data_IF_638227967764
#
_entry.id   IF_638227967764
#
_cell.length_a   1.000
_cell.length_b   1.000
_cell.length_c   1.000
_cell.angle_alpha   90.00
_cell.angle_beta   90.00
_cell.angle_gamma   90.00
#
_symmetry.space_group_name_H-M   'P 1'
#
loop_
_entity.id
_entity.type
_entity.pdbx_description
1 polymer ?
#
# COMPACT_ATOMS: atom_id res chain seq x y z
N UNK A 1 3.15 24.24 43.80
CA UNK A 1 2.11 24.04 43.27
C UNK A 1 1.75 24.18 41.95
N UNK A 2 2.97 23.27 41.38
CA UNK A 2 2.84 22.14 41.14
C UNK A 2 1.68 21.35 39.86
N UNK A 3 1.68 21.31 38.58
CA UNK A 3 2.24 20.17 37.82
C UNK A 3 1.81 18.67 38.90
N UNK A 4 0.28 18.63 37.60
CA UNK A 4 -0.28 16.95 37.49
C UNK A 4 -1.47 17.22 36.67
N UNK A 5 -1.66 17.25 35.74
CA UNK A 5 -2.67 16.47 34.43
C UNK A 5 -2.14 16.24 33.89
N UNK A 6 -0.94 15.32 33.05
CA UNK A 6 -0.45 14.40 31.96
C UNK A 6 -0.35 13.07 33.05
N UNK A 7 -0.71 11.73 32.09
CA UNK A 7 -0.75 10.91 32.19
C UNK A 7 -2.04 10.02 32.82
N UNK A 8 -2.72 9.08 32.10
CA UNK A 8 -3.35 8.15 32.72
C UNK A 8 -3.86 7.10 31.90
N UNK A 9 -2.85 6.35 31.35
CA UNK A 9 -3.59 4.79 30.37
C UNK A 9 -1.82 4.26 30.01
N UNK A 10 -1.00 4.27 31.58
CA UNK A 10 0.00 3.56 31.40
C UNK A 10 0.15 2.97 33.03
N UNK A 11 0.14 1.72 32.81
CA UNK A 11 0.73 1.00 33.94
C UNK A 11 -0.24 0.22 35.30
N UNK A 12 -0.48 -1.18 34.81
CA UNK A 12 -0.40 -1.74 36.39
C UNK A 12 -0.22 -3.15 35.68
N UNK A 13 1.03 -3.83 35.96
CA UNK A 13 1.89 -4.34 36.86
C UNK A 13 1.74 -5.53 36.50
N UNK A 14 2.80 -6.60 36.52
CA UNK A 14 3.29 -7.71 36.33
C UNK A 14 3.73 -8.25 37.81
N UNK A 15 2.99 -9.39 38.10
CA UNK A 15 4.39 -10.22 38.65
C UNK A 15 3.73 -11.80 39.39
N UNK A 16 3.99 -12.89 39.22
CA UNK A 16 4.29 -13.98 39.46
C UNK A 16 4.66 -15.17 38.84
N UNK A 17 6.63 -15.25 39.12
CA UNK A 17 6.94 -16.67 38.81
C UNK A 17 6.86 -17.83 39.89
N UNK A 18 6.82 -18.80 39.24
CA UNK A 18 6.90 -20.31 40.02
C UNK A 18 6.95 -21.46 38.95
N UNK A 19 7.87 -21.67 38.50
CA UNK A 19 8.86 -23.09 39.34
C UNK A 19 8.23 -24.15 38.31
N UNK A 20 9.73 -25.10 38.46
CA UNK A 20 9.54 -26.10 37.26
C UNK A 20 8.84 -27.27 38.25
N UNK A 21 8.13 -28.21 37.24
CA UNK A 21 7.97 -29.82 37.68
C UNK A 21 8.25 -30.78 36.66
N UNK A 22 9.22 -31.01 36.86
CA UNK A 22 9.40 -32.33 35.77
C UNK A 22 8.69 -33.67 36.51
N UNK A 23 8.32 -34.31 35.52
CA UNK A 23 7.15 -35.51 35.38
C UNK A 23 8.56 -36.78 35.28
N UNK A 24 8.60 -37.84 35.67
CA UNK A 24 9.14 -39.20 36.18
C UNK A 24 8.76 -39.92 34.44
N UNK A 25 9.50 -40.58 33.78
CA UNK A 25 9.61 -40.92 32.91
C UNK A 25 9.17 -42.78 33.64
N UNK A 26 8.36 -43.57 32.78
CA UNK A 26 7.77 -44.94 32.94
C UNK A 26 5.91 -45.07 33.29
N UNK A 27 5.43 -45.14 32.31
CA UNK A 27 3.93 -45.28 32.52
C UNK A 27 3.77 -46.41 31.24
N UNK A 28 3.12 -47.58 30.84
CA UNK A 28 3.00 -48.21 29.59
C UNK A 28 2.08 -47.95 28.96
N UNK A 29 1.96 -47.98 27.66
CA UNK A 29 0.62 -48.15 26.69
C UNK A 29 0.04 -48.44 26.84
N UNK A 30 -1.61 -48.27 26.59
CA UNK A 30 -2.42 -49.10 26.52
C UNK A 30 -2.74 -49.45 25.36
N UNK A 31 -3.63 -50.77 25.34
CA UNK A 31 -3.94 -52.01 24.04
C UNK A 31 -4.79 -50.65 23.25
N UNK A 32 -4.39 -50.90 21.82
CA UNK A 32 -4.91 -50.44 20.59
C UNK A 32 -6.34 -51.16 19.96
N UNK A 33 -7.45 -50.11 20.18
CA UNK A 33 -8.95 -50.16 19.88
C UNK A 33 -9.33 -50.76 18.81
N UNK A 34 -9.43 -52.32 18.51
CA UNK A 34 -10.20 -52.72 17.57
C UNK A 34 -11.01 -51.22 16.27
N UNK A 35 -10.64 -51.35 15.04
CA UNK A 35 -11.25 -50.11 14.09
C UNK A 35 -12.96 -50.66 14.27
N UNK A 36 -13.18 -49.14 14.60
CA UNK A 36 -14.61 -48.71 14.55
C UNK A 36 -15.53 -49.19 12.76
N UNK A 37 -16.55 -49.63 12.88
CA UNK A 37 -16.71 -49.90 11.47
C UNK A 37 -17.55 -48.59 11.14
N UNK A 38 -17.17 -48.36 9.36
CA UNK A 38 -17.19 -46.85 9.07
C UNK A 38 -19.14 -47.00 8.99
N UNK A 39 -19.84 -46.21 8.99
CA UNK A 39 -20.81 -45.84 8.86
C UNK A 39 -21.46 -45.80 7.39
N UNK A 40 -22.31 -46.00 6.36
CA UNK A 40 -22.48 -45.60 5.09
C UNK A 40 -22.33 -44.40 5.11
N UNK A 41 -22.30 -44.11 3.62
CA UNK A 41 -22.39 -42.72 3.29
C UNK A 41 -23.53 -41.74 2.86
N UNK A 42 -24.12 -41.11 3.86
CA UNK A 42 -24.89 -40.03 3.63
C UNK A 42 -25.24 -39.85 2.52
N UNK A 43 -26.41 -39.25 1.88
CA UNK A 43 -26.75 -38.93 0.78
C UNK A 43 -25.54 -37.85 0.50
N UNK A 44 -25.51 -37.46 -0.82
CA UNK A 44 -24.09 -36.73 -1.55
C UNK A 44 -25.02 -35.35 -1.41
N UNK A 45 -24.25 -34.55 -0.41
CA UNK A 45 -23.85 -33.12 0.28
C UNK A 45 -23.81 -32.61 -0.92
N UNK A 46 -24.81 -31.02 -1.59
CA UNK A 46 -24.60 -30.81 -2.65
C UNK A 46 -23.37 -29.65 -2.40
N UNK A 47 -23.14 -29.70 -3.45
CA UNK A 47 -21.60 -29.08 -3.49
C UNK A 47 -21.96 -27.45 -3.05
N UNK A 48 -21.19 -27.81 -2.22
CA UNK A 48 -20.78 -26.16 -0.96
C UNK A 48 -20.15 -25.28 -2.47
N UNK A 49 -20.88 -24.34 -2.45
CA UNK A 49 -20.24 -23.13 -3.33
C UNK A 49 -19.22 -22.65 -2.83
N UNK A 50 -18.07 -22.35 -3.52
CA UNK A 50 -16.54 -22.26 -3.33
C UNK A 50 -16.55 -21.02 -2.65
N UNK A 51 -15.83 -20.51 -1.86
CA UNK A 51 -15.39 -19.40 -0.83
C UNK A 51 -15.79 -18.27 -1.67
N UNK A 52 -16.60 -17.29 -1.48
CA UNK A 52 -17.03 -16.05 -2.59
C UNK A 52 -15.34 -15.27 -2.36
N UNK A 53 -14.40 -15.23 -1.71
CA UNK A 53 -13.16 -14.90 -1.48
C UNK A 53 -11.99 -15.83 -2.05
N UNK A 54 -11.91 -17.06 -2.75
CA UNK A 54 -11.49 -17.98 -2.47
C UNK A 54 -10.78 -17.93 -4.16
N UNK A 55 -11.07 -17.04 -5.12
CA UNK A 55 -10.23 -16.47 -6.22
C UNK A 55 -9.69 -14.89 -5.83
N UNK A 56 -9.35 -14.32 -4.48
CA UNK A 56 -9.12 -12.74 -4.19
C UNK A 56 -7.60 -13.04 -3.95
N UNK A 57 -6.95 -11.94 -4.23
CA UNK A 57 -5.60 -11.94 -3.86
C UNK A 57 -5.36 -11.57 -2.67
N UNK A 58 -4.54 -12.34 -1.70
CA UNK A 58 -4.04 -11.26 -0.54
C UNK A 58 -4.10 -10.17 -0.45
N UNK A 59 -5.01 -9.16 0.53
CA UNK A 59 -4.63 -7.62 0.65
C UNK A 59 -4.28 -7.18 2.13
N UNK A 60 -3.89 -6.22 2.12
CA UNK A 60 -3.21 -5.11 3.35
C UNK A 60 -4.59 -4.65 3.73
N UNK A 61 -4.89 -4.08 5.04
CA UNK A 61 -5.52 -3.12 5.61
C UNK A 61 -4.62 -2.09 6.24
N UNK A 62 -4.78 -0.73 5.47
CA UNK A 62 -3.36 -0.10 5.65
C UNK A 62 -3.78 1.39 6.54
N UNK A 63 -5.17 1.78 6.28
CA UNK A 63 -5.39 3.08 6.97
C UNK A 63 -7.09 3.06 6.92
N UNK A 64 -7.35 3.55 8.41
CA UNK A 64 -8.59 3.84 9.01
C UNK A 64 -8.77 5.01 9.41
N UNK A 65 -9.51 6.01 9.20
CA UNK A 65 -9.34 7.51 9.18
C UNK A 65 -10.62 7.70 9.31
N UNK A 66 -11.57 8.83 10.58
CA UNK A 66 -12.47 9.33 10.62
C UNK A 66 -12.66 11.08 9.84
N UNK A 67 -13.03 11.01 8.84
CA UNK A 67 -13.85 11.59 8.41
C UNK A 67 -15.10 12.62 8.20
N UNK A 68 -15.85 13.31 9.49
CA UNK A 68 -16.94 13.88 9.48
C UNK A 68 -16.97 15.20 9.52
N UNK A 69 -18.18 16.16 8.93
CA UNK A 69 -18.34 17.32 9.26
C UNK A 69 -18.17 17.93 10.29
N UNK A 70 -17.32 19.33 10.43
CA UNK A 70 -17.55 19.96 11.75
C UNK A 70 -18.44 20.35 12.25
N UNK A 71 -19.04 20.02 13.47
CA UNK A 71 -20.16 20.22 13.95
C UNK A 71 -20.90 18.97 13.87
N UNK A 72 -20.85 18.30 13.06
CA UNK A 72 -21.90 16.78 13.01
C UNK A 72 -21.74 16.19 14.04
N UNK A 73 -23.11 16.08 14.71
CA UNK A 73 -23.68 15.21 15.63
C UNK A 73 -23.52 13.48 15.46
N UNK A 74 -22.72 12.89 16.41
CA UNK A 74 -22.50 11.80 16.19
C UNK A 74 -22.81 11.08 17.19
N UNK A 75 -23.25 10.60 18.69
CA UNK A 75 -23.43 10.97 19.68
C UNK A 75 -24.80 10.97 20.59
N UNK A 76 -25.65 10.32 20.61
CA UNK A 76 -26.65 10.80 21.83
C UNK A 76 -26.59 10.19 23.20
N UNK A 77 -26.19 10.48 23.82
CA UNK A 77 -25.62 9.46 25.25
C UNK A 77 -26.48 9.92 26.21
N UNK A 78 -27.33 8.78 26.55
CA UNK A 78 -27.91 8.49 28.03
C UNK A 78 -27.44 8.24 29.34
N UNK A 79 -27.86 8.78 30.38
CA UNK A 79 -26.99 8.26 31.77
C UNK A 79 -28.17 8.00 33.02
N UNK A 80 -27.57 6.69 33.85
CA UNK A 80 -27.69 6.50 34.85
C UNK A 80 -28.86 5.75 34.76
N UNK A 81 -29.62 5.21 36.13
CA UNK A 81 -30.75 3.95 35.54
C UNK A 81 -32.15 4.22 34.81
N UNK A 82 -32.17 5.36 35.02
CA UNK A 82 -33.55 5.54 33.75
C UNK A 82 -33.15 6.12 32.39
N UNK A 83 -31.53 6.20 32.02
CA UNK A 83 -31.57 6.35 30.89
C UNK A 83 -31.48 7.55 30.48
N UNK A 84 -31.58 8.79 31.25
CA UNK A 84 -32.09 10.14 30.76
C UNK A 84 -30.83 10.99 30.00
N UNK A 85 -31.30 11.39 29.31
CA UNK A 85 -30.52 12.55 27.78
C UNK A 85 -29.45 12.88 28.97
N UNK A 86 -28.03 13.11 28.67
CA UNK A 86 -26.74 13.29 28.86
C UNK A 86 -27.07 15.09 28.68
N UNK A 87 -26.32 15.93 29.06
CA UNK A 87 -26.24 17.40 28.41
C UNK A 87 -25.87 17.63 26.98
N UNK A 88 -26.86 17.46 26.10
CA UNK A 88 -26.49 17.45 24.34
C UNK A 88 -25.65 16.52 23.93
N UNK A 89 -25.86 15.63 22.98
CA UNK A 89 -24.88 15.40 21.39
C UNK A 89 -23.75 15.76 21.70
N UNK A 90 -23.18 14.68 21.62
CA UNK A 90 -21.81 14.66 20.86
C UNK A 90 -21.38 15.29 19.61
N UNK A 91 -20.52 16.47 19.19
CA UNK A 91 -20.50 16.54 18.31
C UNK A 91 -19.36 16.60 17.49
N UNK A 92 -18.81 16.40 16.37
CA UNK A 92 -17.53 16.82 15.96
C UNK A 92 -16.79 17.61 15.90
N UNK A 93 -15.27 18.01 16.55
CA UNK A 93 -15.15 19.50 16.28
C UNK A 93 -13.50 18.94 16.02
N UNK A 94 -13.25 17.87 15.33
CA UNK A 94 -12.19 18.27 14.36
C UNK A 94 -12.21 18.34 12.55
N UNK A 95 -11.51 18.96 12.10
CA UNK A 95 -11.44 19.30 10.66
C UNK A 95 -10.88 18.29 10.28
N UNK A 96 -10.85 17.73 8.75
CA UNK A 96 -10.18 17.16 8.03
C UNK A 96 -10.24 16.20 8.43
N UNK A 97 -8.99 15.10 8.34
CA UNK A 97 -8.75 13.09 8.45
C UNK A 97 -8.62 12.95 10.19
N UNK A 98 -9.30 12.58 11.27
CA UNK A 98 -8.54 11.90 11.88
C UNK A 98 -8.30 10.35 12.31
N UNK A 99 -6.88 10.14 12.19
CA UNK A 99 -6.52 8.93 11.45
C UNK A 99 -6.63 8.22 13.16
N UNK A 100 -7.19 6.60 12.99
CA UNK A 100 -7.33 5.31 14.01
C UNK A 100 -6.44 4.30 13.91
N UNK A 101 -6.33 3.86 15.24
CA UNK A 101 -5.10 2.93 15.37
C UNK A 101 -6.26 1.60 14.35
N UNK A 102 -5.25 1.20 13.46
CA UNK A 102 -5.82 0.12 12.46
C UNK A 102 -6.18 -1.40 13.23
N UNK A 103 -5.00 -1.83 14.78
CA UNK A 103 -5.12 -3.21 15.05
C UNK A 103 -6.80 -3.56 15.34
N UNK A 104 -7.73 -2.65 16.20
CA UNK A 104 -8.95 -3.28 16.60
C UNK A 104 -9.86 -3.46 15.20
N UNK A 105 -9.80 -2.69 14.42
CA UNK A 105 -10.63 -2.77 12.96
C UNK A 105 -10.11 -3.69 11.83
N UNK A 106 -8.60 -3.91 12.17
CA UNK A 106 -7.99 -4.94 11.12
C UNK A 106 -8.37 -6.27 11.72
N UNK A 107 -8.62 -6.86 12.93
CA UNK A 107 -8.99 -7.96 13.47
C UNK A 107 -10.15 -7.87 13.29
N UNK A 108 -11.60 -7.09 13.54
CA UNK A 108 -12.71 -7.45 12.88
C UNK A 108 -12.74 -7.53 11.47
N UNK A 109 -11.98 -7.20 10.36
CA UNK A 109 -11.84 -7.36 9.08
C UNK A 109 -11.49 -8.94 8.82
N UNK A 110 -10.53 -9.36 9.27
CA UNK A 110 -9.51 -10.63 9.57
C UNK A 110 -10.96 -12.02 9.66
N UNK A 111 -11.44 -11.27 11.05
CA UNK A 111 -12.55 -12.43 11.42
C UNK A 111 -13.94 -12.62 10.66
N UNK A 112 -13.91 -11.53 9.93
CA UNK A 112 -15.13 -11.77 8.76
C UNK A 112 -14.73 -12.42 7.63
N UNK A 113 -13.67 -11.74 7.15
CA UNK A 113 -13.20 -11.82 6.16
C UNK A 113 -12.70 -13.42 5.55
N UNK A 114 -11.58 -13.75 6.65
CA UNK A 114 -11.14 -15.12 6.58
C UNK A 114 -11.96 -16.32 6.17
N UNK A 115 -13.52 -16.46 6.86
CA UNK A 115 -14.87 -17.35 6.63
C UNK A 115 -14.86 -17.47 5.63
N UNK A 116 -15.23 -16.13 4.95
CA UNK A 116 -15.46 -15.95 3.72
C UNK A 116 -14.76 -16.03 2.43
N UNK A 117 -13.16 -16.49 2.72
CA UNK A 117 -11.97 -17.26 2.18
C UNK A 117 -11.70 -15.88 1.83
N UNK A 118 -11.50 -14.67 1.63
CA UNK A 118 -10.26 -13.53 1.78
C UNK A 118 -9.37 -13.74 2.82
N UNK A 119 -7.75 -13.47 2.17
CA UNK A 119 -6.40 -13.44 2.57
C UNK A 119 -6.42 -12.26 2.99
N UNK A 120 -6.63 -11.86 4.49
CA UNK A 120 -6.26 -10.59 5.08
C UNK A 120 -4.60 -10.59 5.86
N UNK A 121 -3.42 -9.74 4.73
CA UNK A 121 -2.51 -9.63 5.09
C UNK A 121 -2.19 -9.31 7.28
N UNK A 122 -1.09 -9.64 7.59
CA UNK A 122 -0.37 -9.18 8.89
C UNK A 122 -0.39 -10.05 9.58
N UNK A 123 -0.11 -10.58 10.58
CA UNK A 123 0.28 -11.37 11.40
C UNK A 123 0.04 -10.95 12.86
N UNK A 124 -1.53 -11.36 13.59
CA UNK A 124 -1.48 -11.06 14.62
C UNK A 124 -1.38 -11.06 16.09
N UNK A 125 -0.22 -12.27 15.80
CA UNK A 125 0.24 -12.29 17.27
C UNK A 125 1.71 -11.68 17.24
N UNK A 126 1.67 -11.15 16.27
CA UNK A 126 3.07 -11.10 16.15
C UNK A 126 3.05 -8.91 16.78
N UNK A 127 3.36 -8.36 17.76
CA UNK A 127 3.46 -7.35 18.26
C UNK A 127 4.40 -6.47 17.37
N UNK A 128 5.80 -6.63 16.95
CA UNK A 128 6.79 -6.26 16.06
C UNK A 128 6.59 -6.29 14.63
N UNK A 129 5.10 -6.17 14.18
CA UNK A 129 4.74 -6.37 12.69
C UNK A 129 3.88 -4.56 12.72
N UNK A 130 4.14 -3.61 12.49
CA UNK A 130 3.61 -2.22 12.02
C UNK A 130 3.09 -2.53 10.83
N UNK A 131 1.61 -2.85 11.03
CA UNK A 131 0.28 -3.03 9.67
C UNK A 131 1.14 -2.53 8.88
N UNK A 132 1.84 -3.40 7.77
CA UNK A 132 2.32 -2.92 6.50
C UNK A 132 2.24 -4.31 5.54
N UNK A 133 1.06 -4.15 4.83
CA UNK A 133 0.73 -5.32 4.33
C UNK A 133 1.80 -5.63 2.84
N UNK A 134 2.34 -7.12 2.47
CA UNK A 134 3.00 -7.31 1.16
C UNK A 134 2.20 -7.22 0.11
N UNK A 135 1.26 -7.49 -0.10
CA UNK A 135 -0.17 -7.52 -0.45
C UNK A 135 0.35 -5.79 -1.79
N UNK A 136 0.40 -6.41 -3.20
CA UNK A 136 -0.34 -5.20 -4.12
C UNK A 136 -1.55 -4.49 -4.12
N UNK A 137 -2.24 -5.12 -3.29
CA UNK A 137 -3.22 -4.56 -2.67
C UNK A 137 -3.37 -3.87 -1.53
N UNK A 138 -3.90 -2.81 -0.97
CA UNK A 138 -4.17 -2.21 0.14
C UNK A 138 -5.90 -1.27 -0.10
N UNK A 139 -6.21 -2.02 1.20
CA UNK A 139 -7.76 -1.82 1.39
C UNK A 139 -7.88 -0.46 2.34
N UNK A 140 -8.34 0.67 2.62
CA UNK A 140 -8.51 1.85 3.49
C UNK A 140 -10.19 2.40 3.91
N UNK A 141 -10.53 2.12 5.35
CA UNK A 141 -11.62 2.70 5.58
C UNK A 141 -11.87 4.66 5.77
N UNK A 142 -12.69 4.67 5.03
CA UNK A 142 -12.58 6.23 5.62
C UNK A 142 -14.18 6.32 6.21
N UNK A 143 -14.36 6.60 7.96
CA UNK A 143 -15.97 6.73 8.39
C UNK A 143 -16.58 7.77 7.59
N UNK A 144 -17.37 8.08 7.51
CA UNK A 144 -17.37 9.58 6.39
C UNK A 144 -19.04 9.87 7.45
N UNK A 145 -19.77 8.75 8.35
CA UNK A 145 -20.52 8.81 9.36
C UNK A 145 -20.90 7.86 10.58
N UNK A 146 -21.02 8.44 11.91
CA UNK A 146 -21.03 7.70 13.09
C UNK A 146 -22.35 8.51 13.98
N UNK A 147 -23.47 7.13 13.89
CA UNK A 147 -24.42 7.65 14.85
C UNK A 147 -24.36 6.68 15.67
N UNK A 148 -24.40 7.30 17.26
CA UNK A 148 -24.84 6.21 18.53
C UNK A 148 -25.78 7.04 19.15
N UNK A 149 -26.41 6.11 19.85
CA UNK A 149 -27.58 5.86 20.96
C UNK A 149 -27.59 5.22 22.09
N UNK A 150 -27.06 5.66 23.10
CA UNK A 150 -26.46 4.46 24.07
C UNK A 150 -26.94 5.13 25.59
N UNK A 151 -27.04 4.51 26.74
CA UNK A 151 -27.54 4.28 27.86
C UNK A 151 -26.54 3.78 28.34
N UNK A 152 -25.81 4.74 28.93
CA UNK A 152 -24.78 4.03 30.34
C UNK A 152 -25.74 4.01 31.72
N UNK A 153 -26.13 2.91 32.12
CA UNK A 153 -27.33 3.15 33.23
C UNK A 153 -25.97 3.00 34.77
N UNK A 154 -24.80 3.15 34.89
CA UNK A 154 -24.24 2.78 35.93
C UNK A 154 -23.24 4.35 35.85
N UNK A 155 -22.76 4.82 35.29
CA UNK A 155 -21.88 6.02 35.24
C UNK A 155 -21.83 6.11 36.85
N UNK A 156 -20.60 5.98 36.64
CA UNK A 156 -20.34 6.69 38.37
C UNK A 156 -19.84 5.27 39.19
N UNK A 157 -20.03 3.98 39.16
CA UNK A 157 -19.43 3.23 39.32
C UNK A 157 -18.20 2.15 39.20
N UNK A 158 -17.43 2.84 38.00
CA UNK A 158 -16.35 3.01 37.43
C UNK A 158 -16.98 1.70 35.83
N UNK A 159 -17.83 1.71 35.53
CA UNK A 159 -18.89 0.73 34.58
C UNK A 159 -19.22 1.12 33.23
N UNK A 160 -18.61 1.06 32.40
CA UNK A 160 -18.37 1.90 31.04
C UNK A 160 -19.63 0.61 29.89
N UNK A 161 -19.67 -0.04 30.83
CA UNK A 161 -21.36 -0.64 30.28
C UNK A 161 -22.11 -0.27 29.28
N UNK A 162 -22.66 -0.59 28.18
CA UNK A 162 -24.01 0.46 27.37
C UNK A 162 -24.81 -0.57 26.86
N UNK A 163 -25.88 -0.27 27.19
CA UNK A 163 -27.05 -0.65 25.99
C UNK A 163 -27.40 0.19 25.22
N UNK A 164 -27.73 -0.22 24.30
CA UNK A 164 -28.11 0.82 22.78
C UNK A 164 -28.04 0.81 20.99
N UNK A 165 -28.11 1.58 20.12
CA UNK A 165 -27.65 1.09 18.90
C UNK A 165 -26.60 2.00 18.33
N UNK A 166 -26.08 2.08 17.00
CA UNK A 166 -25.12 2.63 16.51
C UNK A 166 -25.08 2.28 15.21
N UNK A 167 -25.03 3.33 14.16
CA UNK A 167 -24.82 2.90 12.80
C UNK A 167 -23.36 3.53 12.39
N UNK A 168 -22.41 3.02 11.43
CA UNK A 168 -21.77 3.60 10.65
C UNK A 168 -21.64 3.59 9.27
N UNK A 169 -21.26 4.97 8.79
CA UNK A 169 -21.09 4.53 7.73
C UNK A 169 -19.91 4.57 6.64
N UNK A 170 -19.39 3.54 5.96
CA UNK A 170 -17.45 3.58 6.02
C UNK A 170 -17.90 3.63 4.41
N UNK A 171 -16.82 4.73 3.53
CA UNK A 171 -16.02 4.64 2.37
C UNK A 171 -14.98 3.92 2.42
N UNK A 172 -15.11 2.54 1.65
CA UNK A 172 -13.62 2.08 1.49
C UNK A 172 -13.34 2.22 0.11
N UNK A 173 -11.79 2.17 0.08
CA UNK A 173 -10.98 2.32 -0.68
C UNK A 173 -9.71 0.90 -1.07
N UNK A 174 -10.47 0.30 -2.12
CA UNK A 174 -9.32 -0.36 -2.51
C UNK A 174 -8.36 -0.90 -3.53
N UNK A 175 -6.99 -0.01 -3.04
CA UNK A 175 -5.75 0.81 -3.95
C UNK A 175 -4.80 -0.60 -4.72
N UNK A 176 -4.31 -0.24 -5.77
CA UNK A 176 -3.20 -1.07 -6.42
C UNK A 176 -1.84 -0.35 -5.80
N UNK A 177 -0.92 -1.08 -5.43
CA UNK A 177 0.19 -0.67 -4.99
C UNK A 177 1.26 -0.61 -5.94
N UNK A 178 0.26 -1.23 -6.75
CA UNK A 178 1.76 -1.65 -8.74
C UNK A 178 0.74 -0.65 -9.33
N UNK A 179 -0.73 -0.25 -9.37
CA UNK A 179 -0.74 0.45 -10.54
C UNK A 179 -1.23 2.16 -10.05
N UNK A 180 -0.83 2.05 -8.68
CA UNK A 180 -0.97 3.40 -8.22
C UNK A 180 -2.28 4.03 -7.89
N UNK A 181 -3.55 3.49 -8.20
CA UNK A 181 -4.46 3.99 -8.21
C UNK A 181 -5.47 3.15 -7.00
N UNK A 182 -6.69 3.88 -6.78
CA UNK A 182 -8.31 3.41 -6.15
C UNK A 182 -8.78 2.32 -7.22
N UNK A 183 -8.96 1.16 -7.38
CA UNK A 183 -9.20 0.35 -8.33
C UNK A 183 -10.86 0.41 -7.62
N UNK A 184 -11.40 0.23 -6.48
CA UNK A 184 -12.60 0.68 -6.13
C UNK A 184 -13.05 1.88 -5.42
N UNK A 185 -14.17 2.55 -5.25
CA UNK A 185 -14.27 2.93 -4.02
C UNK A 185 -16.24 2.10 -3.90
N UNK A 186 -16.05 1.82 -2.24
CA UNK A 186 -17.36 1.45 -1.96
C UNK A 186 -17.85 1.54 -0.55
N UNK A 187 -19.28 2.38 -0.85
CA UNK A 187 -19.34 2.69 0.64
C UNK A 187 -20.93 1.76 0.98
N UNK A 188 -20.73 1.65 2.44
CA UNK A 188 -21.18 0.90 3.30
C UNK A 188 -21.85 1.18 4.59
N UNK A 189 -22.91 0.94 4.58
CA UNK A 189 -23.70 1.02 5.82
C UNK A 189 -23.72 -0.02 6.83
N UNK A 190 -23.27 -0.39 8.39
CA UNK A 190 -23.46 -0.70 8.91
C UNK A 190 -23.98 -0.33 10.51
N UNK A 191 -24.97 -1.20 11.32
CA UNK A 191 -25.49 -1.40 12.41
C UNK A 191 -25.69 -2.06 13.48
N UNK A 192 -25.25 -1.69 14.65
CA UNK A 192 -25.59 -3.18 15.99
C UNK A 192 -26.26 -2.75 16.54
N UNK A 193 -26.50 -3.40 17.53
CA UNK A 193 -27.90 -2.89 18.84
C UNK A 193 -27.21 -3.96 19.82
N UNK A 194 -27.29 -3.62 20.76
CA UNK A 194 -27.37 -4.13 22.10
C UNK A 194 -28.73 -3.94 23.07
N UNK A 195 -29.05 -4.79 23.46
CA UNK A 195 -30.57 -4.40 23.57
C UNK A 195 -30.12 -5.09 25.27
N UNK A 196 -29.49 -5.23 26.00
CA UNK A 196 -28.85 -5.31 27.42
C UNK A 196 -27.65 -4.78 27.59
N UNK A 197 -27.17 -4.68 28.61
CA UNK A 197 -25.91 -3.66 29.17
C UNK A 197 -24.64 -4.56 29.20
N UNK A 198 -24.41 -4.29 27.62
CA UNK A 198 -23.26 -4.90 27.27
C UNK A 198 -21.69 -4.01 27.88
N UNK A 199 -20.19 -5.27 27.94
CA UNK A 199 -19.22 -4.71 29.12
C UNK A 199 -18.51 -4.25 27.62
N UNK A 200 -17.55 -3.71 27.43
CA UNK A 200 -16.70 -2.72 26.49
C UNK A 200 -17.32 -1.49 25.84
N UNK A 201 -18.24 -0.73 26.44
CA UNK A 201 -19.01 0.40 26.68
C UNK A 201 -18.97 0.36 24.26
N UNK A 202 -18.72 2.14 24.46
CA UNK A 202 -19.12 2.22 22.78
C UNK A 202 -18.27 1.93 21.85
N UNK A 203 -17.01 1.51 22.36
CA UNK A 203 -16.03 0.77 21.20
C UNK A 203 -16.75 -0.74 20.80
N UNK A 204 -17.15 -1.43 21.72
CA UNK A 204 -17.57 -2.71 21.46
C UNK A 204 -18.93 -2.02 20.03
N UNK A 205 -19.84 -1.35 20.92
CA UNK A 205 -20.95 -0.91 19.82
C UNK A 205 -20.17 -0.69 18.29
N UNK A 206 -19.14 0.76 18.86
CA UNK A 206 -18.50 0.74 17.03
C UNK A 206 -18.21 -0.46 16.38
N UNK A 207 -17.63 -1.42 16.51
CA UNK A 207 -16.53 -2.83 15.96
C UNK A 207 -17.83 -3.56 15.66
N UNK A 208 -18.84 -3.21 16.26
CA UNK A 208 -19.96 -4.25 15.63
C UNK A 208 -20.62 -3.78 14.34
N UNK A 209 -20.62 -2.37 14.95
CA UNK A 209 -21.79 -1.48 13.39
C UNK A 209 -20.42 -1.99 12.77
N UNK A 210 -19.14 -1.83 12.32
CA UNK A 210 -18.50 -1.86 11.24
C UNK A 210 -17.90 -3.60 11.01
N UNK A 211 -18.33 -4.38 12.06
CA UNK A 211 -18.51 -5.63 11.57
C UNK A 211 -19.54 -6.45 10.91
N UNK A 212 -20.82 -5.18 10.76
CA UNK A 212 -21.47 -5.42 9.80
C UNK A 212 -21.15 -4.69 8.41
N UNK A 213 -20.15 -3.73 8.38
CA UNK A 213 -19.82 -2.72 7.39
C UNK A 213 -18.22 -3.85 6.39
N UNK A 214 -17.94 -4.66 7.31
CA UNK A 214 -17.00 -5.61 6.38
C UNK A 214 -18.13 -7.09 5.75
N UNK A 215 -19.45 -7.29 6.69
CA UNK A 215 -19.45 -8.53 6.01
C UNK A 215 -20.71 -7.42 4.64
N UNK A 216 -21.07 -6.83 4.49
CA UNK A 216 -21.71 -5.83 3.14
C UNK A 216 -20.69 -5.62 2.11
N UNK A 217 -19.36 -5.00 2.23
CA UNK A 217 -18.15 -5.01 2.10
C UNK A 217 -17.67 -6.47 1.09
N UNK A 218 -17.48 -7.50 2.06
CA UNK A 218 -17.08 -8.94 1.49
C UNK A 218 -18.68 -9.27 0.40
N UNK A 219 -19.61 -8.92 0.64
CA UNK A 219 -20.74 -9.60 -0.53
C UNK A 219 -21.14 -8.62 -1.45
N UNK A 220 -19.98 -7.20 -1.51
CA UNK A 220 -19.83 -6.25 -2.45
C UNK A 220 -19.21 -6.84 -3.95
N UNK A 221 -20.28 -7.09 -4.99
CA UNK A 221 -19.29 -7.38 -6.45
C UNK A 221 -18.34 -6.11 -6.56
N UNK A 222 -18.45 -4.94 -6.67
CA UNK A 222 -16.96 -4.18 -6.83
C UNK A 222 -16.35 -4.65 -6.00
N UNK A 223 -16.12 -5.25 -4.47
CA UNK A 223 -15.14 -5.11 -3.99
C UNK A 223 -14.45 -6.78 -4.31
N UNK A 224 -14.94 -7.26 -4.95
CA UNK A 224 -14.89 -8.58 -5.12
C UNK A 224 -13.87 -8.64 -6.49
N UNK A 225 -14.51 -8.08 -7.60
CA UNK A 225 -13.82 -7.71 -8.65
C UNK A 225 -12.26 -7.05 -8.68
N UNK A 226 -12.34 -5.97 -7.70
CA UNK A 226 -10.91 -5.69 -7.02
C UNK A 226 -9.84 -5.97 -6.75
N UNK A 227 -10.77 -7.08 -6.08
CA UNK A 227 -9.62 -8.00 -4.96
C UNK A 227 -9.33 -9.15 -5.57
N UNK A 228 -10.13 -9.94 -6.84
CA UNK A 228 -10.18 -10.89 -7.61
C UNK A 228 -8.75 -10.93 -8.44
N UNK A 229 -8.53 -12.20 -8.02
CA UNK A 229 -6.80 -12.89 -9.08
C UNK A 229 -6.71 -12.46 -10.20
N UNK A 230 -7.42 -11.60 -10.86
CA UNK A 230 -7.40 -10.97 -12.02
C UNK A 230 -8.34 -10.17 -12.39
N UNK A 231 -8.32 -8.54 -12.29
CA UNK A 231 -9.18 -7.76 -13.73
C UNK A 231 -7.69 -7.94 -14.75
N UNK A 232 -7.49 -8.47 -15.45
CA UNK A 232 -6.80 -7.92 -16.46
C UNK A 232 -7.02 -6.56 -17.23
N UNK A 233 -5.89 -5.65 -16.72
CA UNK A 233 -5.50 -4.53 -17.24
C UNK A 233 -6.33 -4.44 -18.88
N UNK A 234 -7.15 -3.25 -18.99
CA UNK A 234 -7.33 -3.36 -20.03
C UNK A 234 -6.94 -3.41 -21.38
N UNK A 235 -7.11 -4.83 -21.76
CA UNK A 235 -6.42 -5.45 -22.96
C UNK A 235 -5.58 -5.17 -23.72
N UNK A 236 -4.27 -5.42 -23.51
CA UNK A 236 -3.45 -4.48 -24.43
C UNK A 236 -2.14 -3.58 -23.49
N UNK A 237 -2.23 -4.07 -22.32
CA UNK A 237 -0.67 -2.98 -21.98
C UNK A 237 0.07 -3.01 -22.27
N UNK A 238 1.00 -4.36 -22.83
CA UNK A 238 1.68 -4.62 -23.67
C UNK A 238 2.22 -3.85 -24.90
N UNK A 239 0.95 -3.92 -25.06
CA UNK A 239 1.61 -2.76 -26.98
C UNK A 239 1.19 -1.60 -26.86
N UNK A 240 1.95 -0.78 -27.40
CA UNK A 240 1.72 0.96 -26.88
C UNK A 240 0.95 1.23 -28.27
N UNK A 241 0.13 2.08 -27.38
CA UNK A 241 -1.04 3.10 -27.77
C UNK A 241 -0.16 3.68 -29.27
N UNK A 242 -0.69 3.57 -30.28
CA UNK A 242 -0.19 4.46 -31.55
C UNK A 242 -0.15 5.92 -31.33
N UNK A 243 1.18 6.22 -31.30
CA UNK A 243 1.49 8.15 -31.23
C UNK A 243 2.61 8.22 -32.35
N UNK A 244 2.19 9.44 -32.43
CA UNK A 244 3.60 10.32 -33.24
C UNK A 244 5.19 9.85 -32.62
N UNK A 245 5.95 9.13 -33.68
CA UNK A 245 6.98 8.71 -33.31
C UNK A 245 8.10 10.31 -32.29
N UNK A 246 8.72 9.94 -31.16
CA UNK A 246 9.79 10.75 -30.61
C UNK A 246 10.91 11.06 -30.53
N UNK A 247 12.04 11.49 -31.30
CA UNK A 247 12.94 11.03 -31.74
C UNK A 247 13.98 11.27 -30.47
N UNK A 248 14.70 10.41 -30.21
CA UNK A 248 15.51 10.25 -29.35
C UNK A 248 17.15 10.37 -29.68
N UNK A 249 17.67 11.74 -30.02
CA UNK A 249 18.51 11.60 -30.75
C UNK A 249 19.86 11.47 -29.77
N UNK A 250 20.77 10.70 -30.72
CA UNK A 250 21.97 10.71 -29.81
C UNK A 250 21.84 9.14 -28.49
N UNK A 251 20.74 9.00 -28.61
CA UNK A 251 20.22 8.06 -27.05
C UNK A 251 21.25 6.44 -27.83
N UNK A 252 21.74 5.94 -28.73
CA UNK A 252 22.42 4.60 -29.00
C UNK A 252 23.71 4.87 -29.26
N UNK A 253 24.18 5.87 -29.83
CA UNK A 253 25.40 6.65 -30.43
C UNK A 253 26.18 7.42 -29.48
N UNK A 254 25.52 7.71 -27.88
CA UNK A 254 26.35 7.74 -26.96
C UNK A 254 27.46 7.38 -26.13
N UNK A 255 28.69 7.45 -25.84
CA UNK A 255 29.93 6.74 -26.03
C UNK A 255 29.33 5.76 -24.47
N UNK A 256 29.42 5.02 -23.89
CA UNK A 256 29.33 4.48 -22.58
C UNK A 256 30.25 5.24 -21.76
N UNK A 257 29.90 5.48 -20.80
CA UNK A 257 30.94 6.54 -19.25
C UNK A 257 30.69 5.45 -18.40
N UNK A 258 31.50 4.84 -17.28
CA UNK A 258 31.89 4.99 -16.00
C UNK A 258 30.72 5.08 -15.59
N UNK A 259 30.19 4.38 -14.36
CA UNK A 259 29.52 4.76 -13.57
C UNK A 259 29.27 6.66 -12.84
N UNK A 260 30.13 6.55 -12.21
CA UNK A 260 30.90 7.95 -11.53
C UNK A 260 30.45 9.23 -12.78
N UNK A 261 30.64 8.61 -13.77
CA UNK A 261 30.52 9.82 -14.77
C UNK A 261 29.14 9.75 -15.11
N UNK A 262 28.29 8.50 -15.19
CA UNK A 262 27.13 8.38 -16.09
C UNK A 262 26.28 9.28 -14.97
N UNK A 263 26.22 9.41 -13.74
CA UNK A 263 25.39 10.44 -12.89
C UNK A 263 25.34 11.55 -13.01
N UNK A 264 26.37 12.14 -13.93
CA UNK A 264 26.18 13.46 -14.09
C UNK A 264 24.74 13.73 -15.12
N UNK A 265 24.08 12.67 -15.71
CA UNK A 265 23.31 12.77 -17.20
C UNK A 265 21.85 12.61 -15.95
N UNK A 266 21.72 12.16 -14.62
CA UNK A 266 20.65 11.91 -13.98
C UNK A 266 20.14 13.77 -13.32
N UNK A 267 18.89 13.47 -13.35
CA UNK A 267 18.35 14.52 -12.79
C UNK A 267 17.08 14.72 -11.63
N UNK A 268 17.11 15.63 -10.84
CA UNK A 268 16.20 15.56 -9.85
C UNK A 268 14.84 16.33 -10.31
N UNK A 269 13.26 15.29 -10.05
CA UNK A 269 12.00 16.40 -11.24
C UNK A 269 11.62 16.71 -9.68
N UNK A 270 11.03 17.77 -9.73
CA UNK A 270 10.12 18.22 -8.70
C UNK A 270 8.56 18.99 -9.46
N UNK A 271 7.69 18.25 -9.00
CA UNK A 271 6.54 18.39 -9.48
C UNK A 271 5.09 18.77 -8.44
N UNK A 272 5.01 19.83 -8.17
CA UNK A 272 4.42 20.44 -6.75
C UNK A 272 5.16 19.78 -5.36
N UNK A 273 4.13 18.53 -4.85
CA UNK A 273 4.43 17.82 -3.82
C UNK A 273 5.12 16.72 -4.10
N UNK A 274 5.47 15.93 -5.44
CA UNK A 274 5.80 14.70 -5.95
C UNK A 274 7.20 15.41 -6.09
N UNK A 275 8.44 14.47 -5.91
CA UNK A 275 9.60 14.35 -6.15
C UNK A 275 10.20 13.22 -6.54
N UNK A 276 11.38 12.90 -7.75
CA UNK A 276 12.17 12.05 -7.96
C UNK A 276 13.13 12.13 -8.90
N UNK A 277 13.48 11.08 -9.51
CA UNK A 277 14.68 11.41 -10.76
C UNK A 277 14.52 11.18 -12.15
N UNK A 278 14.97 11.30 -12.69
CA UNK A 278 15.45 11.15 -14.14
C UNK A 278 16.33 10.91 -15.04
N UNK A 279 16.54 10.64 -16.41
CA UNK A 279 17.74 10.83 -16.79
C UNK A 279 17.86 11.24 -17.88
N UNK A 280 18.78 11.93 -18.41
CA UNK A 280 18.99 12.69 -20.03
C UNK A 280 18.87 11.33 -21.30
N UNK A 281 17.95 10.83 -21.74
CA UNK A 281 18.36 10.18 -22.51
C UNK A 281 18.24 10.47 -23.86
N UNK A 282 18.49 11.41 -24.39
CA UNK A 282 18.71 12.60 -25.71
C UNK A 282 19.89 13.25 -25.80
N UNK A 283 20.25 13.93 -26.89
CA UNK A 283 21.26 15.14 -26.79
C UNK A 283 20.34 16.40 -26.79
N UNK A 284 19.13 16.38 -27.38
CA UNK A 284 17.92 17.36 -27.33
C UNK A 284 17.43 17.92 -26.26
N UNK A 285 17.58 16.93 -24.92
CA UNK A 285 16.81 17.29 -23.36
C UNK A 285 15.76 16.15 -23.13
N UNK A 286 15.68 15.18 -23.64
CA UNK A 286 14.64 14.98 -23.42
C UNK A 286 14.85 13.82 -22.00
N UNK A 287 14.35 13.91 -21.21
CA UNK A 287 14.38 13.03 -20.25
C UNK A 287 13.65 11.93 -19.86
N UNK A 288 13.98 10.78 -19.50
CA UNK A 288 12.91 9.56 -19.33
C UNK A 288 12.41 9.47 -17.83
N UNK A 289 11.13 9.57 -17.47
CA UNK A 289 11.28 9.39 -15.60
C UNK A 289 10.13 8.45 -15.73
N UNK A 290 9.40 8.11 -14.68
CA UNK A 290 8.27 7.49 -13.76
C UNK A 290 6.93 8.43 -14.13
N UNK A 291 5.93 8.26 -14.42
CA UNK A 291 4.85 8.81 -14.77
C UNK A 291 4.47 9.07 -12.93
N UNK A 292 4.29 8.79 -12.01
CA UNK A 292 3.98 9.14 -10.80
C UNK A 292 4.90 10.09 -10.43
N UNK A 293 5.93 10.34 -10.81
CA UNK A 293 6.74 11.45 -10.44
C UNK A 293 6.31 12.47 -10.72
N UNK A 294 6.14 12.63 -12.16
CA UNK A 294 5.17 13.95 -12.98
C UNK A 294 3.93 14.31 -12.21
N UNK A 295 3.15 13.27 -12.25
CA UNK A 295 1.47 13.28 -11.29
C UNK A 295 1.10 13.74 -13.11
N UNK A 296 -0.31 14.61 -12.90
CA UNK A 296 -0.62 15.19 -14.33
C UNK A 296 -0.45 16.72 -14.02
N UNK A 297 0.67 16.99 -14.13
CA UNK A 297 1.56 18.44 -14.29
C UNK A 297 2.10 18.36 -15.71
N UNK A 298 1.53 19.55 -16.47
CA UNK A 298 2.13 19.66 -17.31
C UNK A 298 3.50 20.52 -17.91
N UNK A 299 4.40 21.20 -16.52
CA UNK A 299 5.77 21.77 -16.30
C UNK A 299 5.93 21.41 -14.75
N UNK A 300 7.32 20.74 -14.89
CA UNK A 300 8.48 20.49 -13.57
C UNK A 300 9.53 21.50 -13.71
N UNK A 301 9.91 21.22 -12.29
CA UNK A 301 11.08 22.20 -12.37
C UNK A 301 12.29 20.68 -12.31
N UNK A 302 13.32 20.75 -13.33
CA UNK A 302 14.37 20.28 -13.06
C UNK A 302 15.70 20.68 -12.87
N UNK A 303 16.25 20.05 -12.18
CA UNK A 303 17.39 19.95 -11.20
C UNK A 303 18.63 19.01 -11.44
N UNK A 304 19.84 19.67 -12.01
CA UNK A 304 20.90 18.85 -12.40
C UNK A 304 21.68 18.63 -11.49
N UNK A 305 22.56 17.53 -12.17
CA UNK A 305 23.64 17.18 -10.87
C UNK A 305 24.74 17.99 -10.11
N UNK A 306 24.97 19.32 -11.14
CA UNK A 306 25.67 20.33 -11.00
C UNK A 306 25.15 21.61 -10.07
N UNK A 307 23.59 21.26 -9.44
CA UNK A 307 22.75 22.03 -8.91
C UNK A 307 21.88 22.97 -9.84
N UNK A 308 21.95 23.26 -10.88
CA UNK A 308 21.47 23.63 -11.90
C UNK A 308 20.27 23.40 -11.89
N UNK A 309 19.24 24.42 -12.02
CA UNK A 309 17.75 24.58 -12.46
C UNK A 309 17.34 25.30 -13.77
N UNK A 310 16.47 23.98 -14.04
CA UNK A 310 15.26 24.51 -15.33
C UNK A 310 14.06 24.36 -15.03
N UNK A 311 13.19 24.48 -16.11
CA UNK A 311 11.93 24.10 -16.44
C UNK A 311 11.77 22.98 -17.22
N UNK A 312 11.08 21.78 -16.98
CA UNK A 312 10.92 21.04 -17.86
C UNK A 312 9.44 20.69 -18.35
N UNK A 313 9.08 20.60 -19.42
CA UNK A 313 7.38 19.66 -20.08
C UNK A 313 7.65 18.84 -20.34
N UNK A 314 6.51 18.48 -19.54
CA UNK A 314 5.69 16.75 -19.82
C UNK A 314 5.15 17.20 -21.25
N UNK A 315 6.21 15.94 -22.46
CA UNK A 315 5.77 15.75 -23.66
C UNK A 315 4.92 14.71 -23.38
N UNK A 316 5.22 13.54 -23.16
CA UNK A 316 4.75 12.38 -23.05
C UNK A 316 4.41 11.51 -21.72
N UNK A 317 3.42 10.92 -21.47
CA UNK A 317 2.60 10.07 -20.50
C UNK A 317 2.47 9.48 -20.46
N UNK A 318 2.80 7.88 -19.53
CA UNK A 318 1.75 6.82 -19.81
C UNK A 318 1.03 6.44 -18.22
N UNK A 319 -0.05 6.74 -17.58
CA UNK A 319 -0.14 6.51 -16.84
C UNK A 319 -0.10 4.50 -16.05
N UNK A 320 -1.06 3.80 -17.30
CA UNK A 320 -0.73 2.54 -17.36
C UNK A 320 0.49 1.89 -16.97
N UNK A 321 1.13 2.34 -17.74
CA UNK A 321 3.03 2.04 -17.92
C UNK A 321 4.01 2.85 -17.00
N UNK A 322 3.51 3.36 -16.04
CA UNK A 322 4.22 4.62 -15.60
C UNK A 322 5.54 5.36 -15.77
N UNK A 323 5.60 5.20 -17.17
CA UNK A 323 6.49 6.57 -17.67
C UNK A 323 6.28 7.65 -18.78
N UNK A 324 6.93 8.33 -18.05
CA UNK A 324 7.09 9.92 -18.91
C UNK A 324 8.42 10.23 -19.15
N UNK A 325 7.93 10.97 -20.39
CA UNK A 325 8.81 11.74 -21.14
C UNK A 325 9.09 13.67 -20.80
N UNK A 326 9.98 13.98 -20.32
CA UNK A 326 10.13 15.65 -20.37
C UNK A 326 11.25 15.96 -20.95
N UNK A 327 11.01 17.23 -21.84
CA UNK A 327 11.36 17.92 -22.66
C UNK A 327 12.29 19.24 -21.96
N UNK A 328 13.31 19.22 -21.55
CA UNK A 328 14.01 20.38 -21.12
C UNK A 328 15.77 20.89 -21.71
N UNK A 329 15.95 21.85 -21.14
CA UNK A 329 17.41 22.18 -21.80
C UNK A 329 18.41 21.49 -21.34
N UNK A 330 19.25 20.56 -22.09
CA UNK A 330 20.41 19.46 -21.60
C UNK A 330 21.55 20.49 -20.65
N UNK A 331 21.69 21.72 -20.83
CA UNK A 331 22.77 22.57 -20.33
C UNK A 331 24.21 22.25 -20.25
N UNK A 332 24.43 20.97 -21.79
CA UNK A 332 25.90 20.68 -21.82
C UNK A 332 25.77 19.44 -20.86
N UNK A 333 24.93 19.17 -20.60
CA UNK A 333 25.27 17.13 -20.14
C UNK A 333 24.86 16.28 -21.08
N UNK A 334 25.96 14.92 -21.46
CA UNK A 334 25.75 14.36 -22.69
C UNK A 334 24.62 13.22 -21.79
N UNK A 335 23.62 12.65 -23.08
CA UNK A 335 22.96 11.79 -22.49
C UNK A 335 23.44 10.57 -21.98
N UNK A 336 22.61 9.49 -21.31
CA UNK A 336 22.87 8.27 -21.06
C UNK A 336 22.66 7.49 -22.28
N UNK A 337 23.58 6.27 -22.95
CA UNK A 337 23.21 5.67 -23.49
C UNK A 337 21.89 4.01 -23.34
N UNK A 338 21.79 4.18 -23.90
CA UNK A 338 20.15 3.22 -23.70
C UNK A 338 20.63 1.72 -23.65
N UNK A 339 20.27 0.74 -23.53
CA UNK A 339 20.71 -0.42 -23.95
C UNK A 339 19.71 -1.79 -23.51
N UNK A 340 18.91 -2.12 -25.08
CA UNK A 340 18.09 -2.90 -24.98
C UNK A 340 17.73 -4.04 -24.65
N UNK A 341 19.22 -4.78 -25.00
CA UNK A 341 19.40 -5.94 -24.83
C UNK A 341 19.39 -6.38 -23.23
N UNK A 342 18.73 -7.20 -22.44
CA UNK A 342 18.69 -8.07 -21.62
C UNK A 342 19.71 -8.15 -20.83
N UNK A 343 20.09 -7.97 -19.44
CA UNK A 343 21.46 -8.55 -18.90
C UNK A 343 20.93 -10.02 -18.48
N UNK A 344 22.04 -10.87 -17.68
CA UNK A 344 21.51 -12.46 -17.04
C UNK A 344 21.52 -11.96 -15.75
N UNK A 345 20.45 -12.38 -15.21
CA UNK A 345 20.68 -13.03 -13.73
C UNK A 345 22.15 -13.13 -12.90
N UNK A 346 22.10 -12.28 -12.30
CA UNK A 346 24.01 -12.36 -11.49
C UNK A 346 24.73 -10.77 -11.86
N UNK A 347 24.16 -10.47 -13.04
CA UNK A 347 25.02 -9.79 -13.73
C UNK A 347 24.99 -8.05 -12.89
N UNK A 348 26.64 -7.43 -12.63
CA UNK A 348 26.51 -6.22 -11.77
C UNK A 348 25.37 -4.78 -12.38
N UNK A 349 24.60 -4.40 -11.59
CA UNK A 349 23.73 -3.17 -11.60
C UNK A 349 24.20 -1.98 -10.74
N UNK A 350 23.64 -0.89 -11.27
CA UNK A 350 23.67 0.45 -10.22
C UNK A 350 22.64 1.31 -10.31
N UNK A 351 21.91 1.31 -9.33
CA UNK A 351 20.78 2.35 -9.57
C UNK A 351 21.36 3.41 -8.89
N UNK A 352 20.59 4.67 -9.81
CA UNK A 352 20.70 6.21 -9.57
C UNK A 352 19.92 6.67 -9.06
N UNK A 353 20.06 7.87 -8.51
CA UNK A 353 18.73 8.61 -8.15
C UNK A 353 19.66 10.08 -6.95
N UNK A 354 17.98 10.47 -7.25
CA UNK A 354 18.07 11.94 -5.69
C UNK A 354 17.42 11.56 -4.87
N UNK A 355 17.62 10.81 -3.67
CA UNK A 355 16.72 10.90 -2.77
C UNK A 355 16.23 12.14 -2.17
N UNK A 356 14.90 11.89 -1.49
CA UNK A 356 14.20 13.14 -1.08
C UNK A 356 15.26 14.74 -0.36
N UNK A 357 16.24 14.36 -0.02
CA UNK A 357 17.32 15.67 0.54
C UNK A 357 18.41 15.87 -0.38
N UNK A 358 18.21 16.83 -1.33
CA UNK A 358 19.17 17.44 -2.40
C UNK A 358 20.56 17.39 -2.08
N UNK A 359 20.49 17.25 -0.82
CA UNK A 359 22.26 17.00 0.09
C UNK A 359 22.88 15.44 -0.86
N UNK A 360 21.75 14.48 -1.00
CA UNK A 360 21.51 13.23 -1.18
C UNK A 360 21.48 12.65 -2.87
N UNK A 361 21.69 13.99 -3.38
CA UNK A 361 21.57 13.97 -4.87
C UNK A 361 22.75 13.18 -5.41
N UNK A 362 22.95 12.02 -7.03
CA UNK A 362 23.56 11.08 -7.38
C UNK A 362 23.97 10.15 -6.53
N UNK A 363 22.85 9.67 -5.84
CA UNK A 363 23.04 8.90 -4.82
C UNK A 363 23.27 7.00 -5.39
N UNK A 364 23.90 6.54 -5.40
CA UNK A 364 24.75 5.45 -6.44
C UNK A 364 24.44 3.76 -5.28
N UNK A 365 23.64 3.02 -5.62
CA UNK A 365 23.49 1.84 -4.79
C UNK A 365 23.77 0.92 -5.59
N UNK A 366 24.64 -0.12 -5.50
CA UNK A 366 24.81 -1.50 -6.34
C UNK A 366 24.19 -2.25 -5.60
N UNK A 367 23.73 -3.29 -6.69
CA UNK A 367 22.90 -4.96 -6.97
C UNK A 367 23.63 -5.46 -7.73
N UNK A 368 22.87 -6.76 -8.10
CA UNK A 368 22.61 -7.57 -9.25
C UNK A 368 21.37 -7.66 -9.80
N UNK A 369 21.17 -8.15 -10.73
CA UNK A 369 19.58 -8.53 -11.75
C UNK A 369 19.34 -9.53 -11.11
N UNK A 370 18.66 -9.84 -10.05
CA UNK A 370 18.29 -10.68 -8.94
C UNK A 370 17.20 -11.90 -9.98
N UNK A 371 16.21 -11.32 -11.00
CA UNK A 371 15.46 -11.75 -11.87
C UNK A 371 14.84 -10.47 -13.13
N UNK A 372 14.07 -11.35 -14.02
CA UNK A 372 13.08 -10.76 -14.67
C UNK A 372 11.48 -10.98 -14.37
N UNK A 373 10.32 -10.56 -14.36
CA UNK A 373 9.17 -10.33 -13.69
C UNK A 373 8.07 -9.86 -14.47
N UNK A 374 7.24 -10.91 -15.09
CA UNK A 374 5.85 -10.05 -15.31
C UNK A 374 5.03 -9.92 -14.80
N UNK A 375 4.26 -8.76 -14.58
CA UNK A 375 3.41 -8.54 -13.78
C UNK A 375 2.20 -7.67 -14.87
N UNK A 376 0.86 -8.54 -14.58
CA UNK A 376 0.11 -8.18 -15.28
C UNK A 376 0.11 -7.41 -16.85
N UNK A 377 1.07 -8.45 -17.68
CA UNK A 377 1.32 -8.00 -18.66
C UNK A 377 2.73 -7.09 -19.28
N UNK A 378 3.28 -6.44 -18.08
CA UNK A 378 4.00 -5.51 -18.27
C UNK A 378 5.47 -6.47 -17.86
N UNK A 379 6.72 -5.93 -18.15
CA UNK A 379 7.84 -6.83 -17.77
C UNK A 379 8.14 -6.02 -16.87
N UNK A 380 9.47 -6.39 -15.73
CA UNK A 380 9.67 -5.58 -14.90
C UNK A 380 11.32 -6.57 -14.75
N UNK A 381 12.13 -5.55 -14.58
CA UNK A 381 14.23 -6.10 -14.20
C UNK A 381 13.57 -6.28 -11.84
N UNK A 382 13.65 -7.50 -11.83
CA UNK A 382 13.79 -7.43 -10.60
C UNK A 382 15.58 -7.43 -9.99
N UNK A 383 15.93 -6.32 -9.12
CA UNK A 383 16.95 -6.19 -8.22
C UNK A 383 17.50 -6.08 -7.27
N UNK A 384 18.63 -6.42 -6.15
CA UNK A 384 18.39 -5.97 -5.19
C UNK A 384 19.16 -4.69 -4.77
N UNK A 385 19.76 -4.00 -5.81
CA UNK A 385 20.21 -2.95 -5.61
C UNK A 385 19.15 -1.75 -5.42
N UNK A 386 19.27 -1.06 -3.68
CA UNK A 386 18.48 -0.59 -2.94
C UNK A 386 17.92 1.09 -3.51
N UNK A 387 16.75 0.82 -3.35
CA UNK A 387 15.77 1.90 -3.97
C UNK A 387 15.05 2.64 -2.61
N UNK A 388 15.53 3.45 -2.66
CA UNK A 388 14.54 4.95 -1.56
C UNK A 388 13.59 5.92 -2.41
N UNK A 389 12.55 6.46 -1.85
CA UNK A 389 11.76 7.28 -2.45
C UNK A 389 13.01 8.53 -2.67
N UNK A 390 12.51 8.98 -3.68
CA UNK A 390 13.67 10.24 -4.51
C UNK A 390 14.07 9.45 -5.74
N UNK A 391 14.88 7.98 -5.78
CA UNK A 391 15.09 7.30 -7.01
C UNK A 391 14.09 6.44 -7.90
N UNK A 392 13.19 7.12 -8.16
CA UNK A 392 12.08 6.41 -8.50
C UNK A 392 12.03 7.55 -9.82
N UNK A 393 12.24 6.63 -10.69
CA UNK A 393 12.07 7.44 -12.35
C UNK A 393 13.86 7.78 -12.52
N UNK A 394 14.83 7.47 -12.10
CA UNK A 394 16.20 7.01 -12.38
C UNK A 394 16.48 5.97 -12.81
N UNK A 395 17.67 6.13 -12.96
CA UNK A 395 18.24 5.04 -14.31
C UNK A 395 18.41 3.77 -13.60
N UNK A 396 18.40 2.39 -13.83
CA UNK A 396 19.36 1.33 -13.61
C UNK A 396 20.56 1.22 -14.49
N UNK A 397 21.61 1.25 -14.17
CA UNK A 397 22.95 1.42 -15.17
C UNK A 397 23.21 -0.23 -15.22
N UNK A 398 23.86 -0.46 -16.17
CA UNK A 398 25.11 -1.45 -16.37
C UNK A 398 26.75 -1.33 -15.62
N UNK A 399 27.49 -1.94 -15.31
CA UNK A 399 29.15 -1.71 -15.32
C UNK A 399 29.59 -0.76 -16.22
N UNK A 400 28.88 -0.46 -17.72
CA UNK A 400 29.20 0.17 -18.63
C UNK A 400 28.78 1.41 -18.57
N UNK A 401 27.55 1.73 -17.71
CA UNK A 401 26.85 2.94 -17.39
C UNK A 401 25.96 3.22 -18.44
N UNK A 402 25.54 2.35 -19.43
CA UNK A 402 24.65 2.04 -20.04
C UNK A 402 23.20 1.70 -19.50
N UNK A 403 21.81 2.87 -19.24
CA UNK A 403 20.64 2.72 -19.04
C UNK A 403 20.01 1.37 -19.41
N UNK A 404 19.73 0.64 -19.11
CA UNK A 404 18.87 -0.75 -19.02
C UNK A 404 17.57 -0.81 -18.56
N UNK A 405 17.33 0.17 -17.22
CA UNK A 405 15.92 0.46 -16.97
C UNK A 405 15.84 1.98 -16.13
N UNK A 406 13.98 2.05 -16.08
CA UNK A 406 14.19 3.03 -15.20
C UNK A 406 13.43 2.57 -14.01
N UNK A 407 13.80 2.56 -12.77
CA UNK A 407 13.13 2.94 -11.22
C UNK A 407 11.86 2.89 -11.31
N UNK A 408 10.93 2.11 -10.50
CA UNK A 408 9.54 2.22 -10.73
C UNK A 408 9.57 2.26 -8.46
N UNK A 409 10.26 1.28 -8.34
CA UNK A 409 10.12 1.68 -6.51
C UNK A 409 10.54 -0.04 -5.89
N UNK A 410 10.41 0.08 -4.88
CA UNK A 410 10.84 -1.03 -4.09
C UNK A 410 9.37 -1.46 -3.63
N UNK A 411 9.50 -3.29 -3.90
CA UNK A 411 8.78 -4.47 -3.43
C UNK A 411 9.41 -4.40 -1.60
N UNK A 412 8.20 -3.65 -0.94
CA UNK A 412 8.13 -3.74 0.20
C UNK A 412 7.01 -4.51 0.71
N UNK A 413 8.26 -5.72 1.73
CA UNK A 413 7.65 -6.13 2.93
C UNK A 413 7.52 -5.84 4.46
N UNK A 414 6.29 -5.74 4.78
CA UNK A 414 6.17 -5.00 6.09
C UNK A 414 7.04 -3.46 6.56
N UNK A 415 6.81 -2.66 5.46
CA UNK A 415 7.24 -1.46 5.39
C UNK A 415 8.83 -1.60 5.51
N UNK A 416 9.40 -2.58 5.87
CA UNK A 416 10.75 -2.91 5.44
C UNK A 416 11.31 -3.29 4.35
N UNK A 417 12.43 -1.89 3.49
CA UNK A 417 13.26 -2.90 2.45
C UNK A 417 13.61 -4.22 2.59
N UNK A 418 12.75 -4.95 1.61
CA UNK A 418 12.90 -6.69 1.43
C UNK A 418 14.44 -7.11 0.26
N UNK A 419 14.66 -5.42 -0.59
CA UNK A 419 16.01 -5.77 -1.22
C UNK A 419 15.33 -6.18 -2.51
N UNK A 420 13.91 -6.04 -2.58
CA UNK A 420 13.55 -6.62 -4.08
C UNK A 420 12.82 -5.08 -5.10
N UNK A 421 13.10 -5.08 -5.60
CA UNK A 421 13.47 -3.65 -6.12
C UNK A 421 12.92 -3.76 -7.97
N UNK A 422 11.72 -3.02 -8.02
CA UNK A 422 11.14 -3.26 -9.91
C UNK A 422 11.79 -1.95 -10.40
N UNK A 423 12.29 -2.48 -11.93
CA UNK A 423 12.76 -1.00 -12.69
C UNK A 423 11.81 -1.61 -14.08
N UNK A 424 11.79 -0.89 -14.57
CA UNK A 424 10.80 -0.96 -16.39
C UNK A 424 12.15 -1.12 -17.15
N UNK A 425 12.28 -2.02 -18.01
CA UNK A 425 13.46 -2.11 -19.40
C UNK A 425 12.87 -0.65 -19.71
N UNK A 426 14.01 -0.64 -20.28
CA UNK A 426 14.12 0.77 -21.30
C UNK A 426 13.68 0.82 -22.39
N UNK A 427 13.95 -0.30 -23.27
CA UNK A 427 13.11 -0.81 -24.20
C UNK A 427 12.03 -0.73 -24.09
N UNK A 428 10.99 -1.57 -23.20
CA UNK A 428 9.62 -1.11 -22.70
C UNK A 428 9.03 -0.13 -22.71
N UNK A 429 9.88 1.36 -21.82
CA UNK A 429 9.82 2.45 -21.52
C UNK A 429 9.63 3.50 -23.36
N UNK A 430 10.56 2.80 -23.67
CA UNK A 430 10.81 3.37 -25.55
C UNK A 430 9.39 3.36 -26.28
N UNK A 431 9.36 2.17 -26.66
CA UNK A 431 8.35 1.46 -26.98
C UNK A 431 6.98 1.99 -26.70
N UNK A 432 6.73 1.98 -24.70
CA UNK A 432 5.36 2.69 -24.45
C UNK A 432 4.94 4.43 -24.59
N UNK A 433 6.38 5.37 -25.04
CA UNK A 433 6.55 6.43 -25.52
C UNK A 433 6.54 6.72 -26.72
N UNK A 434 6.38 5.53 -27.57
CA UNK A 434 6.78 5.72 -28.92
C UNK A 434 8.00 6.62 -29.29
N UNK A 435 9.27 6.75 -28.69
CA UNK A 435 10.73 7.00 -28.52
C UNK A 435 11.53 5.72 -29.00
N UNK A 436 11.80 6.46 -30.27
CA UNK A 436 12.69 5.88 -31.32
C UNK A 436 13.80 6.59 -31.49
N UNK A 437 15.05 5.74 -30.73
CA UNK A 437 16.36 5.96 -30.81
C UNK A 437 16.59 6.73 -32.59
N UNK A 438 17.58 7.17 -32.54
CA UNK A 438 18.43 7.65 -33.49
C UNK A 438 19.34 7.72 -33.67
#
# INVERSE_FOLDING_TARGET
>A
MSRAVLLGLAAAMAVTGAAWAQTPAGAAKPPVAAPVATPPPGPAVALVDAPVGADARPFGFSRVVIRMPLGASFQSPHIGIFCIAAAGNKTWQVSGDSPQKPGPYQQVLREEMAPAGFKVDGDPDNVFETASSTSDIQLAAIITQVDMDYCQPRIGFGDVSIRGHGSLSVQWQVYSTIQKQVLAKIDTTGSAEFKEVTAGGLQALLLAAFRENVRKLSASKSFRDAVASTPSLPGDLAKPTPQTPIVLAGALAAKPRPVNEAVSAVVLILAGDSEGSGFLASSDGLVLTARHVVGDAKYVKIRWSDGAEGLGEVVRADKARDVALIKTDPRGHAPLRLRREPLQPGDAVFAVGAPLDPKFQSTVTRGVISAYRTFSGLNYIQSDATVNPGNSGGPLLDDKGEAIGATVGGYTVTGAPTNINLFIPVGDAMDFLSATPK
#
